data_IF_246034836262
#
_entry.id   IF_246034836262
#
_cell.length_a   1.000
_cell.length_b   1.000
_cell.length_c   1.000
_cell.angle_alpha   90.00
_cell.angle_beta   90.00
_cell.angle_gamma   90.00
#
_symmetry.space_group_name_H-M   'P 1'
#
loop_
_entity.id
_entity.type
_entity.pdbx_description
1 polymer ?
#
# COMPACT_ATOMS: atom_id res chain seq x y z
N UNK A 1 34.65 30.46 9.84
CA UNK A 1 34.60 29.42 11.22
C UNK A 1 33.59 28.51 10.07
N UNK A 2 34.07 27.49 9.89
CA UNK A 2 32.74 26.60 8.89
C UNK A 2 32.15 25.84 10.53
N UNK A 3 31.04 26.17 10.44
CA UNK A 3 29.74 25.55 11.34
C UNK A 3 29.74 24.13 10.35
N UNK A 4 30.40 23.32 11.51
CA UNK A 4 30.36 21.76 11.23
C UNK A 4 29.33 21.39 12.01
N UNK A 5 27.88 21.10 10.44
CA UNK A 5 26.59 20.58 10.72
C UNK A 5 26.67 18.93 11.02
N UNK A 6 26.85 18.92 12.36
CA UNK A 6 26.95 17.83 13.34
C UNK A 6 25.28 16.69 12.28
N UNK A 7 25.74 15.95 11.25
CA UNK A 7 25.25 15.01 10.94
C UNK A 7 24.77 14.49 12.04
N UNK A 8 23.41 14.66 12.60
CA UNK A 8 22.34 13.60 13.54
C UNK A 8 22.61 12.21 13.56
N UNK A 9 23.53 11.58 13.63
CA UNK A 9 23.58 9.95 13.25
C UNK A 9 21.93 9.27 13.48
N UNK A 10 21.15 9.43 11.95
CA UNK A 10 19.89 8.44 12.34
C UNK A 10 20.07 7.56 12.34
N UNK A 11 19.49 6.51 13.36
CA UNK A 11 19.48 5.28 13.53
C UNK A 11 18.61 4.49 12.74
N UNK A 12 18.40 3.31 12.52
CA UNK A 12 17.62 2.57 11.42
C UNK A 12 16.24 1.94 12.52
N UNK A 13 16.38 1.73 13.92
CA UNK A 13 15.98 1.52 14.96
C UNK A 13 15.74 1.59 15.95
N UNK A 14 14.75 1.58 16.63
CA UNK A 14 15.17 1.25 18.65
C UNK A 14 14.13 0.64 19.07
N UNK A 15 14.53 0.20 20.11
CA UNK A 15 13.42 -0.78 20.58
C UNK A 15 12.04 -0.08 21.39
N UNK A 16 10.96 -1.04 22.00
CA UNK A 16 10.06 0.03 22.31
C UNK A 16 8.97 -1.32 23.16
N UNK A 17 8.76 -0.72 24.31
CA UNK A 17 7.20 -0.96 25.48
C UNK A 17 5.97 -0.71 24.26
N UNK A 18 6.07 -1.62 23.95
CA UNK A 18 4.37 -2.07 23.12
C UNK A 18 3.32 -1.90 23.99
N UNK A 19 2.61 -0.72 24.00
CA UNK A 19 1.47 -0.80 25.52
C UNK A 19 0.35 -0.90 24.44
N UNK A 20 -0.45 -1.87 24.90
CA UNK A 20 -1.72 -2.28 24.02
C UNK A 20 -3.27 -1.33 24.73
N UNK A 21 -3.56 -0.43 24.02
CA UNK A 21 -4.62 0.39 24.66
C UNK A 21 -6.11 0.40 23.65
N UNK A 22 -6.96 0.89 24.45
CA UNK A 22 -8.16 1.06 24.17
C UNK A 22 -9.13 2.15 23.73
N UNK A 23 -9.24 2.69 22.34
CA UNK A 23 -10.05 3.60 22.59
C UNK A 23 -8.79 5.20 22.21
N UNK A 24 -7.55 4.85 22.58
CA UNK A 24 -6.63 5.42 21.88
C UNK A 24 -6.18 5.89 20.66
N UNK A 25 -6.28 5.17 19.76
CA UNK A 25 -5.53 4.88 18.61
C UNK A 25 -6.55 6.05 17.58
N UNK A 26 -6.67 6.96 17.03
CA UNK A 26 -7.75 7.48 16.42
C UNK A 26 -8.62 6.51 15.29
N UNK A 27 -9.37 7.63 15.13
CA UNK A 27 -10.76 6.11 14.00
C UNK A 27 -10.26 6.41 13.00
N UNK A 28 -10.96 5.07 12.08
CA UNK A 28 -10.23 4.97 10.60
C UNK A 28 -9.89 3.72 10.80
N UNK A 29 -8.55 2.68 10.40
CA UNK A 29 -7.93 2.07 10.16
C UNK A 29 -6.79 1.67 11.40
N UNK A 30 -7.31 1.45 12.78
CA UNK A 30 -6.88 1.62 13.83
C UNK A 30 -6.00 -0.17 13.99
N UNK A 31 -6.18 -0.44 13.11
CA UNK A 31 -5.47 -2.30 13.08
C UNK A 31 -4.06 -2.11 12.28
N UNK A 32 -4.17 -0.91 11.72
CA UNK A 32 -2.69 -0.23 10.77
C UNK A 32 -2.07 0.74 10.91
N UNK A 33 -2.65 1.16 12.83
CA UNK A 33 -2.40 2.32 13.39
C UNK A 33 -1.78 2.26 14.45
N UNK A 34 -0.48 3.21 14.98
CA UNK A 34 0.37 3.29 15.94
C UNK A 34 0.26 4.95 16.76
N UNK A 35 0.43 5.04 17.79
CA UNK A 35 0.90 6.63 18.34
C UNK A 35 2.56 5.66 18.74
N UNK A 36 3.63 6.95 18.65
CA UNK A 36 4.76 6.74 18.74
C UNK A 36 5.13 7.63 19.99
N UNK A 37 6.58 7.52 20.51
CA UNK A 37 7.28 8.87 20.92
C UNK A 37 8.31 9.62 20.16
N UNK A 38 7.87 10.76 19.94
CA UNK A 38 8.54 11.83 19.35
C UNK A 38 9.89 12.18 18.96
N UNK A 39 10.21 11.85 20.38
CA UNK A 39 11.57 11.50 20.51
C UNK A 39 12.06 10.93 19.60
N UNK A 40 12.16 9.58 19.74
CA UNK A 40 12.65 8.20 19.26
C UNK A 40 12.01 8.10 17.48
N UNK A 41 10.90 8.79 17.39
CA UNK A 41 10.65 8.47 15.58
C UNK A 41 11.43 9.09 14.61
N UNK A 42 11.46 10.71 15.69
CA UNK A 42 12.48 11.07 14.92
C UNK A 42 14.34 10.88 14.70
N UNK A 43 14.27 9.69 15.88
CA UNK A 43 16.11 9.57 15.93
C UNK A 43 16.11 8.19 14.79
N UNK A 44 14.87 7.98 14.18
CA UNK A 44 15.23 7.05 12.75
C UNK A 44 14.34 7.67 11.76
N UNK A 45 14.61 9.01 11.97
CA UNK A 45 14.00 10.04 10.42
C UNK A 45 12.56 9.38 10.25
N UNK A 46 11.47 9.01 11.21
CA UNK A 46 10.28 9.51 10.71
C UNK A 46 9.64 10.24 11.11
N UNK A 47 8.12 10.40 11.00
CA UNK A 47 7.59 11.74 11.47
C UNK A 47 6.05 10.75 11.87
N UNK A 48 5.16 11.37 12.29
CA UNK A 48 3.47 11.72 12.19
C UNK A 48 3.14 11.15 10.64
N UNK A 49 2.17 10.15 10.02
CA UNK A 49 1.77 9.75 9.08
C UNK A 49 2.50 9.26 8.07
N UNK A 50 3.86 8.52 8.89
CA UNK A 50 4.71 7.97 8.24
C UNK A 50 4.71 6.67 8.74
N UNK A 51 5.30 5.39 7.58
CA UNK A 51 5.23 4.19 8.16
C UNK A 51 6.30 3.42 8.90
N UNK A 52 6.42 2.88 9.60
CA UNK A 52 7.15 2.10 10.55
C UNK A 52 7.39 0.27 10.47
N UNK A 53 7.97 -0.33 10.82
CA UNK A 53 7.84 -2.18 10.68
C UNK A 53 7.97 -2.01 12.29
N UNK A 54 6.56 -2.67 13.15
CA UNK A 54 6.97 -3.32 14.38
C UNK A 54 7.24 -4.74 14.17
N UNK A 55 8.18 -4.86 14.88
CA UNK A 55 8.96 -6.42 15.10
C UNK A 55 8.56 -7.18 16.78
N UNK A 56 8.04 -8.20 16.70
CA UNK A 56 8.01 -8.86 17.98
C UNK A 56 8.94 -10.57 18.19
N UNK A 57 9.68 -10.18 19.31
CA UNK A 57 10.57 -11.92 18.70
C UNK A 57 9.37 -12.61 19.97
N UNK A 58 9.35 -14.16 18.94
CA UNK A 58 8.64 -15.12 18.92
C UNK A 58 9.35 -16.39 19.07
N UNK A 59 9.19 -17.16 20.04
CA UNK A 59 9.35 -18.88 20.03
C UNK A 59 10.11 -19.33 18.91
N UNK A 60 9.26 -18.99 17.56
CA UNK A 60 10.21 -19.17 16.30
C UNK A 60 10.57 -18.38 15.35
N UNK A 61 10.87 -17.35 15.99
CA UNK A 61 11.47 -16.53 15.12
C UNK A 61 11.11 -15.22 15.37
N UNK A 62 10.45 -13.85 14.53
CA UNK A 62 10.14 -12.35 14.60
C UNK A 62 9.03 -12.47 13.77
N UNK A 63 8.02 -11.90 14.43
CA UNK A 63 6.92 -11.70 13.94
C UNK A 63 6.45 -10.29 13.76
N UNK A 64 6.29 -9.48 12.80
CA UNK A 64 6.43 -8.59 12.09
C UNK A 64 5.02 -8.17 11.17
N UNK A 65 4.60 -6.77 11.54
CA UNK A 65 4.21 -6.18 10.41
C UNK A 65 4.09 -4.31 10.38
N UNK A 66 3.72 -4.05 9.20
CA UNK A 66 3.53 -2.41 9.09
C UNK A 66 2.69 -1.69 9.97
N UNK A 67 2.79 -0.36 10.18
CA UNK A 67 2.45 0.44 11.49
C UNK A 67 2.48 1.86 10.22
N UNK A 68 1.48 2.58 10.71
CA UNK A 68 1.20 4.27 9.91
C UNK A 68 1.14 4.80 11.43
N UNK A 69 1.94 5.82 11.95
CA UNK A 69 1.87 6.54 12.98
C UNK A 69 1.11 7.76 12.63
N UNK A 70 -0.07 7.80 13.08
CA UNK A 70 -1.09 8.79 12.92
C UNK A 70 -1.30 9.52 13.83
N UNK A 71 -0.09 9.47 15.54
CA UNK A 71 -0.26 10.55 16.01
C UNK A 71 1.52 10.24 17.34
N UNK A 72 2.01 10.99 17.29
CA UNK A 72 3.11 11.33 18.42
C UNK A 72 2.01 11.40 19.67
N UNK A 73 3.72 11.30 20.83
CA UNK A 73 3.76 12.24 22.10
C UNK A 73 5.45 12.07 22.76
N UNK A 74 5.45 13.08 23.74
CA UNK A 74 6.45 13.38 24.30
C UNK A 74 6.42 12.97 25.80
N UNK A 75 5.98 12.07 26.03
CA UNK A 75 5.67 11.37 27.58
C UNK A 75 6.32 10.09 27.14
N UNK A 76 7.25 9.71 28.31
CA UNK A 76 7.53 8.27 28.25
C UNK A 76 8.22 7.64 27.12
N UNK A 77 9.74 7.97 26.92
CA UNK A 77 10.27 7.56 26.08
C UNK A 77 10.27 5.89 26.13
N UNK A 78 10.74 5.60 24.51
CA UNK A 78 10.48 4.01 24.42
C UNK A 78 9.41 3.34 24.49
N UNK A 79 7.74 3.96 24.53
CA UNK A 79 7.22 3.65 24.15
C UNK A 79 6.32 3.93 23.21
N UNK A 80 5.58 2.62 22.26
CA UNK A 80 4.77 2.83 21.23
C UNK A 80 2.84 2.38 21.10
N UNK A 81 2.16 2.99 21.42
CA UNK A 81 0.72 2.26 21.68
C UNK A 81 0.27 1.74 20.58
N UNK A 82 -0.09 0.33 20.41
CA UNK A 82 -1.23 0.09 19.68
C UNK A 82 -2.13 0.06 20.18
N UNK A 83 -3.78 -0.62 19.12
CA UNK A 83 -4.62 -0.80 19.51
C UNK A 83 -5.08 -2.36 20.33
N UNK A 84 -6.02 -2.38 21.35
CA UNK A 84 -6.21 -3.76 21.95
C UNK A 84 -7.32 -4.52 20.98
N UNK A 85 -6.69 -4.52 20.01
CA UNK A 85 -7.80 -5.51 19.11
C UNK A 85 -6.85 -7.19 19.24
N UNK A 86 -7.76 -8.10 20.04
CA UNK A 86 -6.88 -9.40 19.67
C UNK A 86 -6.21 -9.84 18.89
N UNK A 87 -7.97 -10.08 18.11
CA UNK A 87 -7.86 -10.45 16.72
C UNK A 87 -6.76 -10.09 15.56
N UNK A 88 -6.98 -8.36 15.62
CA UNK A 88 -5.64 -7.53 14.79
C UNK A 88 -4.45 -8.07 14.83
N UNK A 89 -4.03 -7.61 16.59
CA UNK A 89 -3.05 -8.12 16.99
C UNK A 89 -2.15 -9.40 16.98
N UNK A 90 -3.21 -10.76 17.00
CA UNK A 90 -2.96 -11.96 17.00
C UNK A 90 -2.65 -12.34 14.96
N UNK A 91 -3.50 -11.31 14.14
CA UNK A 91 -3.13 -11.65 12.91
C UNK A 91 -1.97 -11.16 12.29
N UNK A 92 -1.74 -9.95 12.82
CA UNK A 92 -0.49 -8.69 12.31
C UNK A 92 0.69 -9.37 13.09
N UNK A 93 0.67 -9.37 14.74
CA UNK A 93 2.20 -9.53 15.36
C UNK A 93 1.84 -11.32 16.45
N UNK A 94 1.12 -12.03 15.87
CA UNK A 94 1.07 -13.14 15.77
C UNK A 94 1.12 -13.38 17.66
N UNK A 95 0.13 -12.97 18.26
CA UNK A 95 0.44 -12.85 19.71
C UNK A 95 -1.10 -13.92 19.46
N UNK A 96 -0.70 -15.27 21.42
CA UNK A 96 -1.09 -15.99 21.49
C UNK A 96 -2.32 -15.71 21.95
N UNK A 97 -3.79 -16.08 22.02
CA UNK A 97 -4.67 -16.14 22.94
C UNK A 97 -4.78 -16.07 23.85
N UNK A 98 -4.18 -16.51 24.33
CA UNK A 98 -4.05 -16.38 26.28
C UNK A 98 -3.04 -15.50 26.69
N UNK A 99 -2.27 -14.40 26.22
CA UNK A 99 -1.60 -13.58 26.45
C UNK A 99 -1.51 -12.16 25.45
N UNK A 100 -2.60 -11.63 25.40
CA UNK A 100 -2.65 -10.67 24.49
C UNK A 100 -2.46 -8.92 26.04
N UNK A 101 -0.87 -9.27 25.52
CA UNK A 101 -0.35 -8.03 26.77
C UNK A 101 0.54 -7.32 26.35
N UNK A 102 0.98 -6.64 26.99
CA UNK A 102 2.39 -5.68 26.67
C UNK A 102 3.55 -6.39 26.33
N UNK A 103 4.34 -5.86 25.71
CA UNK A 103 5.60 -6.79 25.17
C UNK A 103 6.22 -5.80 25.00
N UNK A 104 7.72 -6.47 24.32
CA UNK A 104 8.85 -5.31 23.89
C UNK A 104 9.23 -5.79 22.48
N UNK A 105 9.22 -4.74 21.57
CA UNK A 105 9.28 -4.78 20.18
C UNK A 105 10.49 -4.07 19.78
N UNK A 106 10.74 -4.10 18.65
CA UNK A 106 11.61 -3.42 17.99
C UNK A 106 11.21 -2.58 16.76
N UNK A 107 10.92 -0.69 16.75
CA UNK A 107 10.43 -0.13 15.74
C UNK A 107 11.84 0.00 14.20
N UNK A 108 11.39 -0.44 13.41
CA UNK A 108 12.29 0.14 12.11
C UNK A 108 11.71 1.08 11.13
N UNK A 109 12.88 1.97 10.97
CA UNK A 109 12.25 2.96 9.74
C UNK A 109 11.93 2.24 8.93
N UNK A 110 13.09 1.31 8.20
CA UNK A 110 12.88 0.82 6.72
C UNK A 110 11.71 -0.11 6.63
N UNK A 111 10.86 0.14 5.93
CA UNK A 111 9.61 -0.55 5.66
C UNK A 111 9.66 -1.84 5.02
N UNK A 112 10.74 -1.38 3.84
CA UNK A 112 10.64 -2.53 2.61
C UNK A 112 11.90 -3.55 2.51
N UNK A 113 11.82 -4.68 2.50
CA UNK A 113 13.22 -5.08 2.13
C UNK A 113 14.51 -4.63 0.83
N UNK A 114 15.44 -4.51 0.89
CA UNK A 114 16.55 -3.96 -0.25
C UNK A 114 16.77 -5.07 -1.14
N UNK A 115 17.57 -5.63 -2.02
CA UNK A 115 17.86 -6.48 -2.67
C UNK A 115 17.44 -8.03 -2.72
N UNK A 116 16.23 -7.78 -2.39
CA UNK A 116 15.57 -9.25 -2.70
C UNK A 116 15.06 -9.27 -4.04
N UNK A 117 15.12 -10.27 -4.74
CA UNK A 117 14.09 -10.68 -5.76
C UNK A 117 12.65 -10.80 -5.37
N UNK A 118 11.85 -11.17 -6.68
CA UNK A 118 10.20 -11.65 -6.05
C UNK A 118 10.55 -13.06 -5.12
N UNK A 119 10.79 -14.03 -5.43
CA UNK A 119 11.04 -15.19 -5.69
C UNK A 119 11.64 -15.25 -3.94
N UNK A 120 13.04 -15.11 -3.47
CA UNK A 120 13.89 -14.45 -2.16
C UNK A 120 12.38 -13.84 -1.32
N UNK A 121 12.05 -12.74 -1.55
CA UNK A 121 10.71 -12.21 -0.71
C UNK A 121 9.81 -13.05 -0.96
N UNK A 122 9.66 -13.74 -1.77
CA UNK A 122 8.31 -14.80 -0.67
C UNK A 122 9.40 -15.79 0.06
N UNK A 123 10.46 -16.46 -0.41
CA UNK A 123 10.89 -17.31 0.38
C UNK A 123 11.56 -16.93 2.10
N UNK A 124 11.49 -15.37 2.48
CA UNK A 124 11.66 -14.99 3.04
C UNK A 124 10.30 -14.37 4.06
N UNK A 125 9.36 -14.42 3.53
CA UNK A 125 8.28 -13.77 3.94
C UNK A 125 8.11 -12.28 4.44
N UNK A 126 8.80 -11.74 2.82
CA UNK A 126 8.89 -10.09 3.17
C UNK A 126 8.00 -9.27 2.35
N UNK A 127 8.96 -8.11 2.68
CA UNK A 127 8.00 -7.06 1.94
C UNK A 127 8.73 -6.00 1.05
N UNK A 128 8.38 -5.55 -0.41
CA UNK A 128 9.52 -5.06 -0.99
C UNK A 128 8.61 -4.03 -1.97
N UNK A 129 9.86 -2.79 -2.13
CA UNK A 129 9.18 -1.90 -2.91
C UNK A 129 10.30 -2.36 -4.63
N UNK A 130 9.01 -1.87 -5.76
CA UNK A 130 9.18 -2.13 -6.95
C UNK A 130 9.52 -0.43 -8.13
N UNK A 131 10.26 -0.25 -8.70
CA UNK A 131 9.76 0.97 -9.06
C UNK A 131 10.71 0.38 -11.04
N UNK A 132 9.62 0.08 -11.94
CA UNK A 132 9.96 0.18 -13.30
C UNK A 132 9.95 1.73 -14.05
N UNK A 133 10.80 2.30 -14.21
CA UNK A 133 10.80 3.64 -14.40
C UNK A 133 11.88 4.45 -15.45
N UNK A 134 11.91 4.98 -16.60
CA UNK A 134 12.81 5.30 -17.21
C UNK A 134 13.78 6.91 -17.15
N UNK A 135 12.88 7.51 -15.77
CA UNK A 135 13.36 9.10 -15.54
C UNK A 135 12.72 9.66 -15.85
N UNK A 136 11.53 9.79 -17.55
CA UNK A 136 11.54 10.49 -18.12
C UNK A 136 9.98 10.86 -18.07
N UNK A 137 9.24 9.75 -18.07
CA UNK A 137 8.15 9.54 -18.09
C UNK A 137 6.99 10.37 -17.41
N UNK A 138 5.82 10.69 -18.23
CA UNK A 138 4.76 11.90 -17.14
C UNK A 138 3.77 11.39 -17.98
N UNK A 139 3.55 10.48 -18.54
CA UNK A 139 2.01 9.93 -19.33
C UNK A 139 1.60 9.21 -18.48
N UNK A 140 1.66 7.42 -18.01
CA UNK A 140 1.16 7.09 -17.70
C UNK A 140 1.93 6.41 -15.85
N UNK A 141 1.57 6.27 -14.62
CA UNK A 141 1.98 5.75 -13.73
C UNK A 141 0.90 4.55 -13.25
N UNK A 142 1.31 3.50 -13.42
CA UNK A 142 0.49 2.11 -12.70
C UNK A 142 1.06 1.45 -11.58
N UNK A 143 0.18 1.62 -10.95
CA UNK A 143 0.59 0.97 -9.34
C UNK A 143 -0.05 -0.47 -9.14
N UNK A 144 0.50 -1.10 -7.85
CA UNK A 144 -0.16 -2.04 -7.21
C UNK A 144 0.46 -1.82 -6.32
N UNK A 145 -0.23 -1.21 -4.63
CA UNK A 145 0.92 -0.67 -3.61
C UNK A 145 0.49 -1.88 -2.32
N UNK A 146 -0.45 -3.37 -2.83
CA UNK A 146 -0.46 -4.31 -2.01
C UNK A 146 -0.42 -5.62 -2.86
N UNK A 147 0.72 -5.92 -3.92
CA UNK A 147 0.83 -6.57 -5.06
C UNK A 147 1.34 -8.14 -3.88
N UNK A 148 2.10 -9.18 -4.46
CA UNK A 148 2.05 -10.21 -3.91
C UNK A 148 0.84 -11.28 -3.19
N UNK A 149 1.25 -11.30 -2.58
CA UNK A 149 0.09 -12.62 -1.34
C UNK A 149 -0.95 -11.47 -0.73
N UNK A 150 -0.67 -9.98 -1.15
CA UNK A 150 -1.67 -8.81 0.35
C UNK A 150 -3.18 -9.59 -0.41
N UNK A 151 -3.14 -8.56 -1.88
CA UNK A 151 -3.96 -8.77 -3.20
C UNK A 151 -4.03 -9.22 -4.23
N UNK A 152 -3.28 -10.58 -4.21
CA UNK A 152 -3.10 -11.65 -5.28
C UNK A 152 -3.49 -10.82 -6.58
N UNK A 153 -2.81 -10.69 -7.29
CA UNK A 153 -2.94 -10.51 -9.20
C UNK A 153 -2.66 -9.36 -9.21
N UNK A 154 -2.50 -8.24 -8.63
CA UNK A 154 -2.78 -7.24 -8.24
C UNK A 154 -1.85 -6.45 -9.23
N UNK A 155 -0.53 -6.84 -9.04
CA UNK A 155 1.00 -6.67 -8.76
C UNK A 155 1.21 -7.09 -10.37
N UNK A 156 0.65 -8.50 -10.85
CA UNK A 156 0.83 -9.10 -12.28
C UNK A 156 -0.27 -8.14 -13.30
N UNK A 157 -0.95 -7.28 -12.67
CA UNK A 157 -1.98 -6.57 -13.48
C UNK A 157 -1.39 -5.47 -13.95
N UNK A 158 -0.14 -4.97 -12.92
CA UNK A 158 0.18 -3.56 -13.37
C UNK A 158 1.64 -3.33 -14.22
N UNK A 159 1.98 -4.88 -13.38
CA UNK A 159 3.02 -5.35 -14.42
C UNK A 159 2.81 -5.62 -15.79
N UNK A 160 1.94 -6.32 -16.38
CA UNK A 160 1.11 -6.41 -17.48
C UNK A 160 0.57 -5.20 -18.48
N UNK A 161 0.07 -4.66 -17.71
CA UNK A 161 -0.02 -2.72 -18.61
C UNK A 161 1.20 -2.42 -18.83
N UNK A 162 2.24 -2.57 -17.67
CA UNK A 162 3.97 -1.42 -18.40
C UNK A 162 4.39 -2.25 -19.45
N UNK A 163 4.03 -3.98 -19.85
CA UNK A 163 5.24 -4.41 -20.24
C UNK A 163 3.87 -4.16 -21.94
N UNK A 164 2.91 -3.95 -22.41
CA UNK A 164 2.02 -3.87 -23.26
C UNK A 164 2.10 -2.51 -23.88
N UNK A 165 2.17 -1.31 -23.36
CA UNK A 165 2.17 0.18 -23.31
C UNK A 165 3.80 0.86 -23.24
N UNK A 166 4.74 -0.11 -23.18
CA UNK A 166 6.24 0.08 -23.23
C UNK A 166 6.31 1.25 -22.09
N UNK A 167 7.81 0.79 -22.01
CA UNK A 167 8.35 1.49 -20.55
C UNK A 167 8.51 3.00 -21.04
N UNK A 168 8.40 3.37 -22.07
CA UNK A 168 8.65 4.87 -22.67
C UNK A 168 7.87 6.01 -22.19
N UNK A 169 6.03 5.11 -22.88
CA UNK A 169 4.97 6.04 -21.59
C UNK A 169 4.36 5.19 -20.50
N UNK A 170 5.15 4.50 -19.73
CA UNK A 170 4.38 4.14 -18.72
C UNK A 170 6.12 3.76 -17.38
N UNK A 171 5.36 4.24 -16.26
CA UNK A 171 6.30 4.06 -15.09
C UNK A 171 5.51 3.14 -14.51
N UNK A 172 5.65 2.15 -13.49
CA UNK A 172 5.16 0.95 -13.05
C UNK A 172 5.88 1.05 -11.46
N UNK A 173 4.94 1.13 -9.94
CA UNK A 173 5.32 1.47 -8.96
C UNK A 173 4.93 -0.19 -8.22
N UNK A 174 5.48 -0.58 -7.65
CA UNK A 174 4.81 -2.32 -7.22
C UNK A 174 5.07 -2.39 -5.86
N UNK A 175 4.21 -2.71 -4.89
CA UNK A 175 4.57 -3.44 -3.82
C UNK A 175 4.14 -4.64 -3.74
N UNK A 176 5.50 -5.55 -3.30
CA UNK A 176 4.61 -6.85 -2.70
C UNK A 176 5.21 -7.59 -1.37
N UNK A 177 4.61 -8.02 -0.60
CA UNK A 177 4.33 -8.44 0.41
C UNK A 177 3.83 -10.32 0.54
N UNK A 178 4.81 -10.61 0.88
CA UNK A 178 4.50 -12.05 1.27
C UNK A 178 4.56 -12.55 2.67
N UNK A 179 3.63 -14.24 2.76
CA UNK A 179 3.57 -14.65 4.21
C UNK A 179 3.21 -15.87 3.83
N UNK A 180 3.80 -16.92 4.10
CA UNK A 180 4.22 -18.44 4.22
C UNK A 180 2.62 -18.44 4.84
N UNK A 181 1.49 -19.70 4.46
CA UNK A 181 0.54 -20.16 5.47
C UNK A 181 -0.65 -18.92 5.32
N UNK A 182 -0.35 -17.24 4.48
CA UNK A 182 -1.34 -16.92 4.85
C UNK A 182 -1.28 -15.73 5.73
N UNK A 183 -2.27 -14.66 5.75
CA UNK A 183 -1.85 -13.10 6.74
C UNK A 183 -0.62 -12.33 5.87
N UNK A 184 -0.47 -12.34 4.47
CA UNK A 184 -0.09 -11.07 3.79
C UNK A 184 -0.45 -9.94 3.92
N UNK A 185 -2.04 -10.22 3.88
CA UNK A 185 -2.73 -8.93 3.87
C UNK A 185 -2.78 -8.09 5.83
N UNK A 186 -3.33 -8.84 6.42
CA UNK A 186 -3.10 -9.04 8.16
C UNK A 186 -1.90 -8.17 8.18
N UNK A 187 -0.34 -8.47 7.23
CA UNK A 187 1.00 -8.49 8.59
C UNK A 187 1.91 -7.08 7.57
N UNK A 188 0.96 -6.53 5.63
CA UNK A 188 1.63 -5.86 4.75
C UNK A 188 0.89 -4.73 4.54
N UNK A 189 -0.46 -4.90 4.51
CA UNK A 189 -1.00 -3.99 4.07
C UNK A 189 -1.18 -2.71 4.87
N UNK A 190 -1.29 -1.17 4.30
CA UNK A 190 -1.49 -0.38 4.67
C UNK A 190 -2.36 0.31 3.53
N UNK A 191 -3.24 1.06 4.13
CA UNK A 191 -4.29 1.80 2.88
C UNK A 191 -4.17 2.81 2.31
N UNK A 192 -4.60 3.21 0.85
CA UNK A 192 -4.10 3.82 0.15
C UNK A 192 -3.63 5.20 0.40
N UNK A 193 -4.73 5.62 1.26
CA UNK A 193 -4.82 7.01 1.61
C UNK A 193 -3.81 7.83 2.95
N UNK A 194 -2.91 6.72 3.49
CA UNK A 194 -1.68 6.46 4.46
C UNK A 194 -0.31 6.06 3.98
N UNK A 195 -0.39 5.93 2.93
CA UNK A 195 0.78 5.56 2.20
C UNK A 195 1.61 6.94 1.92
N UNK A 196 2.93 7.01 2.70
CA UNK A 196 3.89 8.24 2.50
C UNK A 196 4.99 7.71 1.78
N UNK A 197 5.18 8.76 0.72
CA UNK A 197 6.43 8.93 0.04
C UNK A 197 7.56 8.45 1.03
N UNK A 198 7.84 9.27 1.73
CA UNK A 198 8.70 9.57 3.13
C UNK A 198 9.34 7.83 3.29
N UNK A 199 8.24 7.29 3.36
CA UNK A 199 8.17 5.87 3.52
C UNK A 199 8.86 4.66 2.68
N UNK A 200 8.43 4.82 1.85
CA UNK A 200 9.18 4.48 0.20
C UNK A 200 9.96 5.14 -0.34
N UNK A 201 11.19 5.04 -0.67
CA UNK A 201 12.31 5.42 -1.39
C UNK A 201 12.05 5.64 -2.51
N UNK A 202 11.42 4.54 -3.08
CA UNK A 202 11.24 4.54 -4.83
C UNK A 202 10.45 5.07 -4.93
N UNK A 203 8.96 5.61 -4.40
CA UNK A 203 8.07 6.13 -4.45
C UNK A 203 8.47 7.70 -4.63
N UNK A 204 9.09 7.80 -3.72
CA UNK A 204 9.61 9.43 -3.33
C UNK A 204 10.14 9.86 -4.77
N UNK A 205 11.00 9.11 -5.47
CA UNK A 205 11.27 9.31 -6.64
C UNK A 205 10.60 10.40 -7.64
N UNK A 206 9.49 9.71 -7.61
CA UNK A 206 8.21 9.60 -8.61
C UNK A 206 7.25 10.38 -8.39
N UNK A 207 7.06 10.89 -7.01
CA UNK A 207 5.84 11.67 -6.76
C UNK A 207 5.57 12.83 -6.95
N UNK A 208 6.71 13.90 -7.36
CA UNK A 208 6.96 15.25 -7.66
C UNK A 208 6.46 15.34 -9.49
N UNK A 209 7.01 14.39 -10.12
CA UNK A 209 6.64 13.89 -11.79
C UNK A 209 5.68 14.37 -12.21
N UNK A 210 4.16 14.72 -11.35
CA UNK A 210 2.65 14.74 -11.68
C UNK A 210 2.92 14.59 -13.26
N UNK A 211 2.22 12.93 -13.16
CA UNK A 211 2.17 12.13 -14.20
C UNK A 211 0.49 12.08 -14.87
N UNK A 212 0.29 12.38 -16.11
CA UNK A 212 -1.26 12.36 -16.99
C UNK A 212 -2.06 11.97 -16.17
N UNK A 213 -2.07 10.80 -15.91
CA UNK A 213 -2.44 9.51 -15.47
C UNK A 213 -1.92 8.57 -14.39
N UNK A 214 -3.05 7.92 -13.61
CA UNK A 214 -2.04 6.99 -12.88
C UNK A 214 -3.52 6.07 -12.70
N UNK A 215 -3.03 4.77 -12.53
CA UNK A 215 -4.01 3.97 -12.29
C UNK A 215 -3.62 2.66 -11.21
N UNK A 216 -4.15 2.63 -10.57
CA UNK A 216 -4.30 1.36 -9.23
C UNK A 216 -4.91 0.38 -9.30
N UNK A 217 -4.44 -0.69 -9.17
CA UNK A 217 -5.31 -2.35 -8.88
C UNK A 217 -5.20 -2.45 -7.99
N UNK A 218 -6.24 -2.79 -7.41
CA UNK A 218 -6.72 -3.49 -5.69
C UNK A 218 -7.89 -4.44 -5.69
N UNK A 219 -7.54 -4.91 -4.51
CA UNK A 219 -8.68 -6.08 -4.52
C UNK A 219 -9.66 -6.20 -3.22
N UNK A 220 -10.75 -6.17 -2.93
CA UNK A 220 -11.45 -6.22 -2.30
C UNK A 220 -12.46 -7.46 -1.85
N UNK A 221 -13.14 -7.58 -1.10
CA UNK A 221 -14.36 -8.84 -0.75
C UNK A 221 -15.72 -9.06 -1.41
N UNK A 222 -15.91 -7.84 -2.24
CA UNK A 222 -17.20 -7.74 -2.63
C UNK A 222 -17.07 -8.85 -3.99
N UNK A 223 -17.87 -9.16 -4.65
CA UNK A 223 -18.06 -9.50 -5.70
C UNK A 223 -18.47 -9.06 -6.97
N UNK A 224 -17.76 -7.59 -7.44
CA UNK A 224 -18.32 -6.87 -7.96
C UNK A 224 -16.79 -6.05 -8.68
N UNK A 225 -17.06 -5.43 -9.58
CA UNK A 225 -15.91 -4.40 -9.90
C UNK A 225 -16.17 -3.28 -9.73
N UNK A 226 -15.55 -2.32 -8.86
CA UNK A 226 -15.46 -1.06 -9.00
C UNK A 226 -14.96 -0.25 -9.34
N UNK A 227 -15.04 1.12 -9.93
CA UNK A 227 -13.87 1.72 -10.65
C UNK A 227 -14.24 3.19 -10.02
N UNK A 228 -13.12 3.98 -9.76
CA UNK A 228 -13.91 4.97 -9.47
C UNK A 228 -12.25 5.61 -9.40
N UNK A 229 -11.89 7.08 -8.39
CA UNK A 229 -10.97 8.14 -8.33
C UNK A 229 -11.33 9.23 -9.39
N UNK A 230 -10.28 9.76 -9.74
CA UNK A 230 -10.34 11.37 -9.88
C UNK A 230 -10.90 11.56 -11.43
N UNK A 231 -10.23 10.21 -12.17
CA UNK A 231 -10.07 10.34 -13.77
C UNK A 231 -11.63 10.87 -13.96
N UNK A 232 -11.30 11.62 -15.08
CA UNK A 232 -13.34 11.87 -15.73
C UNK A 232 -14.43 10.92 -15.87
N UNK A 233 -15.33 10.91 -15.49
CA UNK A 233 -16.78 10.15 -15.99
C UNK A 233 -16.97 9.31 -16.74
N UNK A 234 -16.57 10.02 -18.21
CA UNK A 234 -16.94 9.54 -19.29
C UNK A 234 -15.44 8.56 -19.56
N UNK A 235 -14.79 8.68 -18.98
CA UNK A 235 -13.34 7.72 -19.12
C UNK A 235 -13.53 6.39 -17.98
N UNK A 236 -14.13 6.81 -16.94
CA UNK A 236 -14.75 5.85 -16.39
C UNK A 236 -15.76 4.98 -16.98
N UNK A 237 -16.53 5.48 -17.92
CA UNK A 237 -17.64 5.14 -18.66
C UNK A 237 -16.69 3.94 -19.88
N UNK A 238 -15.93 4.52 -20.46
CA UNK A 238 -15.22 3.80 -21.56
C UNK A 238 -14.40 2.44 -21.20
N UNK A 239 -14.01 3.04 -19.41
CA UNK A 239 -13.35 1.77 -18.85
C UNK A 239 -14.31 0.67 -18.89
N UNK A 240 -15.07 0.82 -18.04
CA UNK A 240 -16.46 0.06 -17.94
C UNK A 240 -16.58 -0.84 -19.20
N UNK A 241 -17.31 -0.11 -19.80
CA UNK A 241 -17.33 -0.78 -21.30
C UNK A 241 -16.52 -1.49 -21.88
N UNK A 242 -15.15 -1.45 -21.73
CA UNK A 242 -14.00 -2.16 -21.74
C UNK A 242 -13.73 -3.47 -21.12
N UNK A 243 -14.12 -3.26 -19.83
CA UNK A 243 -14.14 -4.22 -18.65
C UNK A 243 -15.18 -5.16 -19.03
N UNK A 244 -16.37 -4.51 -19.06
CA UNK A 244 -17.80 -5.19 -19.30
C UNK A 244 -17.48 -6.46 -20.35
N UNK A 245 -16.81 -6.23 -21.70
CA UNK A 245 -16.87 -6.87 -23.16
C UNK A 245 -15.51 -7.61 -22.28
N UNK A 246 -14.82 -7.69 -21.74
CA UNK A 246 -13.95 -8.96 -21.45
C UNK A 246 -13.98 -9.54 -20.56
N UNK A 247 -15.08 -9.33 -19.44
CA UNK A 247 -15.44 -10.11 -18.51
C UNK A 247 -17.28 -10.78 -18.55
N UNK A 248 -16.81 -11.91 -19.26
CA UNK A 248 -18.10 -12.73 -19.80
C UNK A 248 -19.20 -13.14 -18.85
N UNK A 249 -18.70 -13.15 -17.53
CA UNK A 249 -19.50 -13.47 -16.60
C UNK A 249 -20.41 -12.84 -16.11
N UNK A 250 -21.75 -12.40 -16.36
CA UNK A 250 -22.75 -12.18 -16.13
C UNK A 250 -23.42 -11.79 -14.76
N UNK A 251 -22.63 -12.45 -13.82
CA UNK A 251 -22.75 -12.44 -12.05
C UNK A 251 -21.79 -11.40 -11.88
N UNK A 252 -20.40 -10.96 -12.64
CA UNK A 252 -19.99 -9.84 -12.01
C UNK A 252 -20.09 -8.86 -12.45
N UNK A 253 -20.50 -8.03 -11.43
CA UNK A 253 -21.09 -6.31 -11.80
C UNK A 253 -20.07 -5.32 -11.61
N UNK A 254 -19.93 -4.54 -12.61
CA UNK A 254 -19.13 -3.44 -12.99
C UNK A 254 -19.81 -2.28 -12.87
N UNK A 255 -19.02 -1.35 -12.15
CA UNK A 255 -20.09 0.01 -11.18
C UNK A 255 -18.67 0.72 -11.21
N UNK A 256 -18.82 2.30 -11.19
CA UNK A 256 -18.51 3.36 -11.24
C UNK A 256 -19.08 4.04 -9.66
N UNK A 257 -17.72 5.06 -9.17
CA UNK A 257 -18.22 5.67 -7.87
C UNK A 257 -18.90 6.41 -8.14
N UNK A 258 -19.65 6.86 -9.14
CA UNK A 258 -20.79 7.90 -9.07
C UNK A 258 -21.57 7.72 -9.27
N UNK A 259 -21.71 6.17 -10.05
CA UNK A 259 -23.49 5.40 -9.97
C UNK A 259 -23.56 5.34 -8.45
N UNK A 260 -22.45 5.40 -7.22
CA UNK A 260 -22.85 5.37 -5.86
C UNK A 260 -23.10 3.74 -5.31
N UNK A 261 -22.60 2.79 -6.52
CA UNK A 261 -23.00 1.57 -6.45
C UNK A 261 -21.39 0.91 -5.93
N UNK A 262 -20.30 1.94 -5.42
CA UNK A 262 -18.77 1.34 -4.88
C UNK A 262 -18.91 2.21 -3.16
N UNK A 263 -18.52 1.39 -2.48
CA UNK A 263 -18.75 1.99 -1.42
C UNK A 263 -17.75 3.03 -0.99
N UNK A 264 -18.05 3.84 -0.20
CA UNK A 264 -17.44 5.40 -0.18
C UNK A 264 -16.22 4.97 0.38
N UNK A 265 -15.52 4.26 1.27
CA UNK A 265 -14.49 3.66 1.33
C UNK A 265 -13.19 3.16 0.34
N UNK A 266 -14.10 3.00 -0.90
CA UNK A 266 -13.39 1.61 -1.82
C UNK A 266 -13.66 2.82 -3.29
N UNK A 267 -14.09 3.88 -3.19
CA UNK A 267 -14.07 4.58 -4.58
C UNK A 267 -13.06 5.11 -4.84
N UNK A 268 -12.00 5.35 -3.99
CA UNK A 268 -10.39 6.13 -4.69
C UNK A 268 -10.64 7.31 -5.08
N UNK A 269 -12.08 8.27 -4.48
CA UNK A 269 -11.92 9.72 -4.70
C UNK A 269 -11.33 10.52 -4.03
N UNK A 270 -10.94 9.98 -2.86
CA UNK A 270 -9.74 10.56 -1.88
C UNK A 270 -8.35 11.54 -2.12
N UNK A 271 -8.42 13.04 -2.07
CA UNK A 271 -7.48 13.38 -2.64
C UNK A 271 -5.84 12.89 -2.36
N UNK A 272 -5.66 12.39 -0.68
CA UNK A 272 -4.61 11.76 0.05
C UNK A 272 -4.44 10.57 -0.34
N UNK A 273 -5.49 9.61 -1.41
CA UNK A 273 -5.56 8.40 -1.71
C UNK A 273 -4.05 8.61 -3.02
N UNK A 274 -2.99 8.22 -2.68
CA UNK A 274 -1.93 7.85 -3.70
C UNK A 274 -1.94 7.78 -4.86
N UNK A 275 -3.20 7.30 -5.68
CA UNK A 275 -3.46 7.28 -6.79
C UNK A 275 -4.03 8.44 -7.13
N UNK A 276 -4.47 9.28 -6.74
CA UNK A 276 -4.23 10.82 -7.48
C UNK A 276 -3.57 12.07 -6.58
N UNK A 277 -2.55 11.90 -5.42
CA UNK A 277 -1.17 12.33 -5.25
C UNK A 277 0.10 12.00 -6.74
N UNK A 278 -0.35 10.57 -7.53
CA UNK A 278 0.64 10.66 -8.19
C UNK A 278 0.10 11.30 -9.60
N UNK A 279 -1.57 11.56 -9.94
CA UNK A 279 -1.59 12.25 -10.85
C UNK A 279 -2.96 13.15 -10.63
N UNK A 280 -3.77 14.14 -11.02
CA UNK A 280 -5.04 14.71 -10.96
C UNK A 280 -6.28 13.64 -11.71
N UNK A 281 -5.55 12.73 -12.28
CA UNK A 281 -6.48 12.03 -13.40
C UNK A 281 -6.34 10.31 -12.78
N UNK A 282 -6.38 9.93 -11.52
CA UNK A 282 -6.54 8.63 -10.60
C UNK A 282 -7.22 8.00 -10.50
N UNK A 283 -7.12 6.93 -11.08
CA UNK A 283 -8.15 6.04 -11.55
C UNK A 283 -7.65 4.58 -10.76
N UNK A 284 -8.80 4.33 -9.68
CA UNK A 284 -8.47 2.67 -8.96
C UNK A 284 -9.55 1.88 -9.34
N UNK A 285 -9.23 0.65 -9.25
CA UNK A 285 -9.99 -0.60 -9.87
C UNK A 285 -10.05 -1.87 -8.35
N UNK A 286 -11.30 -1.46 -7.98
CA UNK A 286 -11.24 -2.42 -6.68
C UNK A 286 -11.84 -4.18 -7.07
N UNK A 287 -11.51 -5.43 -6.86
CA UNK A 287 -11.73 -6.68 -7.70
C UNK A 287 -12.00 -7.45 -6.51
N UNK A 288 -12.70 -8.65 -6.91
CA UNK A 288 -12.52 -9.81 -5.85
C UNK A 288 -11.55 -10.18 -6.22
N UNK A 289 -10.90 -11.11 -5.40
CA UNK A 289 -9.79 -12.18 -5.92
C UNK A 289 -10.08 -13.52 -7.28
N UNK A 290 -11.22 -13.82 -7.32
CA UNK A 290 -11.62 -14.37 -7.86
C UNK A 290 -11.88 -13.54 -9.59
N UNK A 291 -11.89 -12.30 -9.56
CA UNK A 291 -12.36 -11.05 -10.81
C UNK A 291 -10.57 -11.52 -11.43
N UNK A 292 -9.48 -11.36 -10.63
CA UNK A 292 -8.40 -11.01 -10.56
C UNK A 292 -7.53 -12.29 -10.97
N UNK A 293 -7.99 -13.47 -10.41
CA UNK A 293 -7.43 -14.55 -11.12
C UNK A 293 -7.95 -14.97 -12.12
N UNK A 294 -8.98 -14.58 -12.76
CA UNK A 294 -9.39 -15.13 -14.27
C UNK A 294 -9.76 -14.42 -14.96
N UNK A 295 -10.01 -13.34 -14.70
CA UNK A 295 -10.37 -12.22 -15.84
C UNK A 295 -8.99 -11.17 -15.67
N UNK A 296 -7.81 -10.83 -14.76
CA UNK A 296 -7.35 -9.90 -14.33
C UNK A 296 -6.29 -9.40 -15.73
N UNK A 297 -5.60 -10.18 -16.35
CA UNK A 297 -5.10 -10.03 -17.70
C UNK A 297 -5.69 -9.64 -18.51
N UNK A 298 -6.98 -10.17 -18.66
CA UNK A 298 -7.79 -9.32 -19.54
C UNK A 298 -8.34 -7.55 -19.06
N UNK A 299 -8.75 -7.77 -18.13
CA UNK A 299 -9.07 -6.79 -17.45
C UNK A 299 -7.86 -5.16 -17.22
N UNK A 300 -6.64 -5.96 -17.48
CA UNK A 300 -5.42 -4.93 -17.63
C UNK A 300 -5.23 -4.24 -19.18
N UNK A 301 -5.26 -5.79 -20.05
CA UNK A 301 -5.45 -5.11 -21.21
C UNK A 301 -6.11 -3.95 -21.42
N UNK A 302 -7.76 -4.08 -21.00
CA UNK A 302 -9.15 -3.38 -21.54
C UNK A 302 -8.60 -2.23 -20.82
N UNK A 303 -7.86 -1.52 -19.52
CA UNK A 303 -7.70 -0.31 -19.00
C UNK A 303 -6.32 0.22 -20.04
N UNK A 304 -5.35 -0.58 -20.07
CA UNK A 304 -3.93 -0.27 -20.99
C UNK A 304 -5.09 0.12 -22.33
N UNK A 305 -5.65 -0.36 -23.26
CA UNK A 305 -6.15 0.35 -24.34
C UNK A 305 -6.92 1.51 -24.22
N UNK A 306 -7.86 1.33 -23.11
CA UNK A 306 -8.60 2.91 -23.19
C UNK A 306 -7.32 3.89 -22.48
N UNK A 307 -6.56 4.00 -21.98
CA UNK A 307 -5.29 5.32 -21.39
C UNK A 307 -4.25 5.37 -22.37
N UNK A 308 -4.22 3.72 -22.80
CA UNK A 308 -3.21 4.62 -23.90
C UNK A 308 -3.46 5.23 -24.83
N UNK A 309 -4.45 5.00 -25.33
CA UNK A 309 -5.26 5.78 -26.44
C UNK A 309 -5.49 7.14 -25.95
N UNK A 310 -5.04 7.64 -24.92
CA UNK A 310 -5.85 9.05 -23.74
C UNK A 310 -4.09 9.81 -24.33
N UNK A 311 -3.44 8.79 -23.55
CA UNK A 311 -1.78 9.66 -23.12
C UNK A 311 -0.95 9.63 -24.78
N UNK A 312 -1.88 9.39 -25.99
CA UNK A 312 -1.06 9.95 -27.29
C UNK A 312 0.36 8.94 -27.40
N UNK A 313 -0.16 7.95 -27.46
CA UNK A 313 1.19 6.87 -28.18
C UNK A 313 1.03 7.22 -29.80
#
# INVERSE_FOLDING_TARGET
MEECIKRKHIQDSFNAQIKLVNNRIPNGHIREHCIANLGQINMIGRDRCQQVRIERPTANGTALALYTVVDVHDQEPDIVFLDKNEDDLRKRLELEHSNVADFTGKVNAQVTAVGLTDAETEYSNEFIENLADNGHNRGLIVIAPHGGNIEKYTDEQAEHVGQKLSSEYVSQWICKGFKKGGGAFDRWHITSTDISEDSFPKLKTVMRRHFEYSVAFHGWRHESICIGGTIPDDVKDQIRTAIVDVVSDPRIEVNTDYEHKCPEDFNGNSKVNIVNRLSANGLQIEQCEKTRKYHGIDIADAVADVIGRLIKM
#
